data_IF_711960749068
#
_entry.id   IF_711960749068
#
_cell.length_a   1.000
_cell.length_b   1.000
_cell.length_c   1.000
_cell.angle_alpha   90.00
_cell.angle_beta   90.00
_cell.angle_gamma   90.00
#
_symmetry.space_group_name_H-M   'P 1'
#
loop_
_entity.id
_entity.type
_entity.pdbx_description
1 polymer ?
#
# COMPACT_ATOMS: atom_id res chain seq x y z
N UNK A 1 8.78 -12.28 8.68
CA UNK A 1 7.38 -12.47 8.59
C UNK A 1 7.24 -11.87 7.85
N UNK A 2 5.79 -12.22 7.23
CA UNK A 2 5.19 -11.02 5.59
C UNK A 2 4.20 -10.40 6.69
N UNK A 3 4.31 -9.01 6.12
CA UNK A 3 3.65 -8.13 6.54
C UNK A 3 2.65 -7.60 5.53
N UNK A 4 1.52 -7.17 5.93
CA UNK A 4 0.33 -6.73 4.71
C UNK A 4 0.40 -4.72 5.16
N UNK A 5 0.31 -4.02 4.33
CA UNK A 5 0.00 -2.57 4.93
C UNK A 5 -0.84 -2.07 3.88
N UNK A 6 -1.49 -0.99 4.48
CA UNK A 6 -2.47 -0.27 3.00
C UNK A 6 -1.45 1.09 2.69
N UNK A 7 -1.24 1.31 1.78
CA UNK A 7 -1.06 2.30 0.69
C UNK A 7 -2.39 3.06 0.65
N UNK A 8 -2.58 4.97 1.28
CA UNK A 8 -3.80 5.76 0.61
C UNK A 8 -3.48 6.62 0.48
N UNK A 9 -3.67 7.19 -0.48
CA UNK A 9 -3.47 8.48 -1.06
C UNK A 9 -4.97 8.82 -2.23
N UNK A 10 -4.34 10.53 -2.93
CA UNK A 10 -5.48 10.95 -2.42
C UNK A 10 -6.24 10.69 -4.37
N UNK A 11 -5.31 9.99 -5.03
CA UNK A 11 -5.97 9.33 -6.32
C UNK A 11 -5.16 8.16 -6.74
N UNK A 12 -5.57 7.65 -7.66
CA UNK A 12 -5.19 5.86 -8.35
C UNK A 12 -3.36 6.37 -8.74
N UNK A 13 -2.97 7.31 -9.04
CA UNK A 13 -2.28 7.90 -9.99
C UNK A 13 -1.17 8.16 -9.11
N UNK A 14 -1.61 8.52 -7.88
CA UNK A 14 -0.55 8.51 -6.83
C UNK A 14 -0.44 7.68 -5.90
N UNK A 15 -1.01 6.35 -5.58
CA UNK A 15 -0.94 5.31 -5.39
C UNK A 15 -0.20 4.40 -6.20
N UNK A 16 -0.46 3.86 -7.24
CA UNK A 16 0.22 3.14 -8.42
C UNK A 16 2.07 4.11 -8.39
N UNK A 17 2.06 5.44 -8.37
CA UNK A 17 3.84 5.69 -8.43
C UNK A 17 3.93 5.22 -7.11
N UNK A 18 3.39 5.80 -6.28
CA UNK A 18 4.02 4.96 -4.62
C UNK A 18 4.32 3.94 -4.78
N UNK A 19 3.38 2.66 -5.04
CA UNK A 19 3.76 1.47 -4.69
C UNK A 19 5.01 1.00 -5.96
N UNK A 20 4.96 1.61 -7.10
CA UNK A 20 5.93 1.30 -8.24
C UNK A 20 7.37 2.05 -7.38
N UNK A 21 7.29 3.22 -6.98
CA UNK A 21 8.63 3.70 -6.26
C UNK A 21 9.15 2.42 -4.90
N UNK A 22 8.07 1.64 -4.29
CA UNK A 22 8.30 0.72 -3.42
C UNK A 22 8.82 -0.56 -3.72
N UNK A 23 8.55 -0.91 -4.74
CA UNK A 23 8.73 -1.52 -5.48
C UNK A 23 10.03 -1.47 -5.97
N UNK A 24 10.64 -0.39 -6.55
CA UNK A 24 11.37 -0.34 -7.04
C UNK A 24 12.80 -0.25 -6.02
N UNK A 25 12.49 0.85 -5.00
CA UNK A 25 13.58 0.66 -3.87
C UNK A 25 13.61 -0.12 -2.74
N UNK A 26 12.61 -1.22 -2.58
CA UNK A 26 12.64 -2.39 -1.46
C UNK A 26 12.21 -3.48 -1.94
N UNK A 27 11.81 -4.19 -3.46
CA UNK A 27 12.41 -4.92 -4.23
C UNK A 27 11.25 -6.07 -3.81
N UNK A 28 10.90 -6.29 -2.27
CA UNK A 28 9.81 -7.18 -2.32
C UNK A 28 8.17 -6.54 -2.09
N UNK A 29 8.03 -5.94 -2.62
CA UNK A 29 6.41 -4.99 -2.29
C UNK A 29 5.38 -5.52 -3.24
N UNK A 30 4.56 -6.32 -2.83
CA UNK A 30 3.53 -7.35 -3.83
C UNK A 30 2.42 -6.97 -3.61
N UNK A 31 1.86 -6.58 -4.64
CA UNK A 31 -0.10 -6.01 -4.14
C UNK A 31 -0.69 -7.44 -3.50
N UNK A 32 -1.36 -7.31 -2.19
CA UNK A 32 -2.30 -8.33 -1.58
C UNK A 32 -3.54 -8.71 -2.38
N UNK A 33 -3.41 -10.31 -3.12
CA UNK A 33 -4.03 -10.12 -3.94
C UNK A 33 -5.63 -11.22 -3.07
N UNK A 34 -5.29 -11.17 -1.86
CA UNK A 34 -6.43 -11.74 -0.75
C UNK A 34 -7.37 -10.39 -0.40
N UNK A 35 -6.70 -9.47 -0.54
CA UNK A 35 -7.55 -7.83 0.39
C UNK A 35 -8.79 -8.04 -0.58
N UNK A 36 -10.17 -7.77 0.13
CA UNK A 36 -11.03 -7.31 -0.66
C UNK A 36 -10.92 -5.87 -1.47
N UNK A 37 -10.20 -5.26 -0.74
CA UNK A 37 -9.73 -3.41 -1.19
C UNK A 37 -9.18 -3.90 -2.72
N UNK A 38 -8.32 -4.70 -2.74
CA UNK A 38 -7.64 -5.16 -4.64
C UNK A 38 -8.09 -5.73 -5.24
N UNK A 39 -9.72 -6.35 -5.01
CA UNK A 39 -10.07 -7.71 -5.66
C UNK A 39 -11.40 -7.79 -6.49
N UNK A 40 -11.94 -6.00 -5.78
CA UNK A 40 -13.41 -6.11 -6.57
C UNK A 40 -13.64 -4.38 -6.42
N UNK A 41 -14.87 -4.00 -6.65
CA UNK A 41 -15.30 -2.90 -6.65
C UNK A 41 -15.46 -2.01 -5.43
N UNK A 42 -14.22 -2.30 -4.35
CA UNK A 42 -14.25 -1.51 -3.52
C UNK A 42 -14.29 0.14 -3.75
N UNK A 43 -15.09 0.70 -2.99
CA UNK A 43 -15.12 2.13 -3.10
C UNK A 43 -13.37 2.66 -3.01
N UNK A 44 -12.86 2.56 -1.75
CA UNK A 44 -11.33 2.81 -1.72
C UNK A 44 -10.33 1.91 -3.07
N UNK A 45 -10.18 1.28 -3.70
CA UNK A 45 -9.67 0.39 -4.45
C UNK A 45 -9.02 1.49 -5.43
N UNK A 46 -9.71 2.94 -5.62
CA UNK A 46 -9.29 3.68 -6.36
C UNK A 46 -8.58 4.85 -5.86
N UNK A 47 -8.21 4.83 -4.57
CA UNK A 47 -7.17 5.74 -3.58
C UNK A 47 -6.84 5.19 -2.41
N UNK A 48 -6.59 3.52 -2.91
CA UNK A 48 -5.76 2.93 -1.66
C UNK A 48 -5.36 1.61 -2.42
N UNK A 49 -4.50 0.62 -2.00
CA UNK A 49 -3.95 -0.48 -2.00
C UNK A 49 -3.50 -1.42 -1.21
N UNK A 50 -3.22 -2.75 -0.97
CA UNK A 50 -3.15 -3.27 0.23
C UNK A 50 -1.96 -4.02 -0.04
N UNK A 51 -0.66 -4.04 0.43
CA UNK A 51 0.61 -4.51 -0.01
C UNK A 51 1.06 -5.14 1.17
N UNK A 52 2.19 -6.29 0.44
CA UNK A 52 2.86 -7.03 1.59
C UNK A 52 3.98 -6.99 0.96
N UNK A 53 4.94 -7.35 2.23
CA UNK A 53 6.32 -7.16 2.28
C UNK A 53 6.85 -8.22 3.31
N UNK A 54 8.14 -8.49 3.28
CA UNK A 54 9.07 -8.69 4.68
C UNK A 54 9.22 -7.30 5.31
N UNK A 55 9.72 -6.45 4.50
CA UNK A 55 9.98 -4.67 4.94
C UNK A 55 9.40 -4.81 6.56
N UNK A 56 9.98 -3.42 7.08
CA UNK A 56 8.76 -2.92 8.49
C UNK A 56 8.49 -1.83 7.61
N UNK A 57 7.43 -1.33 8.59
CA UNK A 57 6.24 0.11 8.00
C UNK A 57 7.10 1.53 7.76
N UNK A 58 8.60 1.83 8.75
CA UNK A 58 9.24 2.46 8.63
C UNK A 58 9.96 2.68 7.31
N UNK A 59 10.49 1.55 6.67
CA UNK A 59 10.74 1.95 5.80
C UNK A 59 10.64 2.27 4.61
N UNK A 60 9.19 1.62 4.64
CA UNK A 60 8.11 2.67 3.28
C UNK A 60 7.71 4.56 3.65
N UNK A 61 7.62 4.61 4.77
CA UNK A 61 7.52 6.14 5.59
C UNK A 61 8.85 6.58 4.70
N UNK A 62 9.80 6.42 5.33
CA UNK A 62 11.45 6.30 5.08
C UNK A 62 11.42 7.04 3.49
N UNK A 63 11.19 6.11 2.53
CA UNK A 63 10.95 6.07 1.13
C UNK A 63 10.00 6.79 0.74
N UNK A 64 8.83 7.23 0.93
CA UNK A 64 8.07 7.89 0.33
C UNK A 64 8.23 9.25 0.79
N UNK A 65 8.66 9.29 2.35
CA UNK A 65 9.05 11.04 2.90
C UNK A 65 10.05 11.61 2.52
N UNK A 66 11.15 10.56 1.44
CA UNK A 66 12.15 11.16 0.93
C UNK A 66 12.10 11.52 -0.76
N UNK A 67 11.02 11.03 -0.98
CA UNK A 67 10.17 11.31 -2.58
C UNK A 67 9.60 12.24 -2.31
N UNK A 68 9.19 12.51 -0.93
CA UNK A 68 7.77 13.89 -1.18
C UNK A 68 6.53 13.48 -1.28
N UNK A 69 6.01 11.76 -1.34
CA UNK A 69 5.08 11.15 -2.10
C UNK A 69 3.85 11.73 -0.75
N UNK A 70 2.69 12.39 -1.13
CA UNK A 70 1.50 12.69 -0.28
C UNK A 70 0.79 11.23 -0.13
N UNK A 71 1.07 10.08 0.22
CA UNK A 71 0.77 8.96 0.60
C UNK A 71 0.69 8.47 2.44
N UNK A 72 -0.08 8.06 2.49
CA UNK A 72 -0.13 7.36 3.78
C UNK A 72 0.18 5.62 4.43
N UNK A 73 1.01 5.54 4.83
CA UNK A 73 1.09 3.99 5.41
C UNK A 73 0.55 3.29 6.12
N UNK A 74 -0.49 2.72 6.33
CA UNK A 74 -0.64 1.95 7.85
C UNK A 74 -1.22 0.41 7.90
N UNK A 75 -1.37 0.00 8.85
CA UNK A 75 -1.48 -1.51 8.91
C UNK A 75 -3.03 -1.34 8.19
N UNK A 76 -3.54 -2.40 7.40
CA UNK A 76 -4.92 -2.50 6.49
C UNK A 76 -5.62 -2.73 8.14
N UNK A 77 -6.90 -2.12 8.02
CA UNK A 77 -7.77 -2.26 8.63
C UNK A 77 -8.43 -3.65 8.29
N UNK A 78 -8.71 -4.36 9.48
CA UNK A 78 -9.85 -5.83 9.25
C UNK A 78 -10.95 -5.36 8.68
N UNK A 79 -11.33 -5.08 7.76
CA UNK A 79 -12.78 -5.27 7.46
C UNK A 79 -13.36 -6.07 7.76
N UNK A 80 -13.39 -6.71 8.95
CA UNK A 80 -14.32 -7.75 9.94
C UNK A 80 -15.32 -8.28 8.73
N UNK A 81 -15.53 -8.95 7.97
CA UNK A 81 -16.74 -9.94 7.08
C UNK A 81 -18.36 -9.75 8.01
N UNK A 82 -19.13 -8.74 8.10
CA UNK A 82 -20.46 -9.22 8.41
C UNK A 82 -20.79 -9.91 8.13
#
# INVERSE_FOLDING_TARGET
MTNTFRLDGDSEAVVSDAYNLLQKEIGDVVIDSHSPLNTGHHPQSSTALDIVTTSSINEFRTVLDSYRYDVTVTEPVDEQSE
#
